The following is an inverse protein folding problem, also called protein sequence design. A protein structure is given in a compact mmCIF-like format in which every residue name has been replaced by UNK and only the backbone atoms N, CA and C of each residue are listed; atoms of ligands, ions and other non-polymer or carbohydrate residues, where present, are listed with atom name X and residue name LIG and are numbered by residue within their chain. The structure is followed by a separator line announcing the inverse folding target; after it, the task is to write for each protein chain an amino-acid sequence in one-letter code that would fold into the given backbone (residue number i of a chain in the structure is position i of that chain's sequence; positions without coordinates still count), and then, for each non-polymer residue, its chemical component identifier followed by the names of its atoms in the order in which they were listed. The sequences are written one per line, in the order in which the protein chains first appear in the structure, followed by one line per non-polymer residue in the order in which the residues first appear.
data_IF_145126207562
#
_entry.id   IF_145126207562
#
_cell.length_a   1.000
_cell.length_b   1.000
_cell.length_c   1.000
_cell.angle_alpha   90.00
_cell.angle_beta   90.00
_cell.angle_gamma   90.00
#
_symmetry.space_group_name_H-M   'P 1'
#
loop_
_entity.id
_entity.type
_entity.pdbx_description
1 polymer ?
#
# COMPACT_ATOMS: atom_id res chain seq x y z
N UNK A 1 -17.40 -10.78 -9.72
CA UNK A 1 -16.23 -11.47 -9.89
C UNK A 1 -16.33 -11.54 -8.41
N UNK A 2 -15.70 -12.54 -7.67
CA UNK A 2 -15.72 -12.52 -6.07
C UNK A 2 -14.30 -13.00 -5.40
N UNK A 3 -13.65 -12.06 -5.31
CA UNK A 3 -12.63 -12.11 -4.68
C UNK A 3 -12.07 -12.96 -3.07
N UNK A 4 -11.68 -13.77 -2.92
CA UNK A 4 -11.32 -14.11 -1.56
C UNK A 4 -11.08 -13.36 -0.31
N UNK A 5 -11.00 -13.44 0.58
CA UNK A 5 -11.03 -12.28 1.83
C UNK A 5 -9.26 -12.30 1.89
N UNK A 6 -8.90 -13.43 1.36
CA UNK A 6 -7.13 -12.18 1.63
C UNK A 6 -6.72 -11.70 0.61
N UNK A 7 -7.65 -11.64 -0.12
CA UNK A 7 -6.78 -10.63 -1.75
C UNK A 7 -7.04 -8.97 -1.35
N UNK A 8 -8.58 -9.06 -0.12
CA UNK A 8 -8.40 -7.46 0.74
C UNK A 8 -7.80 -7.88 1.45
N UNK A 9 -6.67 -8.27 2.10
CA UNK A 9 -5.78 -8.82 2.91
C UNK A 9 -4.27 -7.64 2.29
N UNK A 10 -4.03 -8.63 1.36
CA UNK A 10 -3.23 -8.29 0.43
C UNK A 10 -3.28 -6.79 -0.39
N UNK A 11 -3.90 -6.15 -0.80
CA UNK A 11 -4.48 -5.09 -1.27
C UNK A 11 -4.34 -3.94 -0.19
N UNK A 12 -4.54 -4.14 0.94
CA UNK A 12 -4.66 -3.11 2.24
C UNK A 12 -2.81 -2.91 2.66
N UNK A 13 -2.27 -4.19 2.36
CA UNK A 13 -1.18 -3.79 2.30
C UNK A 13 -0.33 -3.34 1.36
N UNK A 14 -0.82 -3.43 -0.13
CA UNK A 14 -0.21 -3.09 -0.99
C UNK A 14 -0.39 -1.34 -1.33
N UNK A 15 -1.52 -0.62 -0.69
CA UNK A 15 -1.92 0.56 -0.14
C UNK A 15 -0.97 1.08 0.50
N UNK A 16 -0.50 0.03 1.90
CA UNK A 16 0.17 0.86 2.76
C UNK A 16 1.74 1.23 2.47
N UNK A 17 2.15 0.28 1.99
CA UNK A 17 3.43 -0.05 1.13
C UNK A 17 3.63 1.32 0.19
N UNK A 18 2.31 1.18 -0.42
CA UNK A 18 2.57 2.45 -1.15
C UNK A 18 2.56 4.17 -0.92
N UNK A 19 1.44 4.15 0.07
CA UNK A 19 1.66 5.46 1.16
C UNK A 19 2.89 5.25 1.74
N UNK A 20 3.32 4.62 2.40
CA UNK A 20 4.65 4.60 2.89
C UNK A 20 5.52 5.30 2.00
N UNK A 21 5.98 4.14 1.26
CA UNK A 21 7.17 4.67 0.11
C UNK A 21 7.17 6.06 -0.26
N UNK A 22 5.88 6.76 -1.06
CA UNK A 22 6.09 8.18 -1.51
C UNK A 22 6.22 9.17 -0.52
N UNK A 23 5.70 8.77 0.96
CA UNK A 23 5.69 9.89 2.23
C UNK A 23 7.57 9.81 2.94
N UNK A 24 7.72 8.58 2.41
CA UNK A 24 9.48 8.09 2.42
C UNK A 24 10.28 9.06 1.30
N UNK A 25 9.78 9.12 0.14
CA UNK A 25 10.41 10.19 -0.92
C UNK A 25 10.10 11.21 -0.47
N UNK A 26 9.21 11.56 -0.03
CA UNK A 26 9.25 12.74 0.15
C UNK A 26 9.84 13.61 1.50
N UNK A 27 10.06 13.04 2.12
CA UNK A 27 10.70 13.62 3.51
C UNK A 27 12.19 13.17 3.36
N UNK A 28 12.69 12.43 1.95
CA UNK A 28 13.79 12.38 1.74
C UNK A 28 14.52 13.15 0.92
N UNK A 29 13.66 13.99 0.03
CA UNK A 29 13.84 15.12 -0.74
C UNK A 29 12.95 16.25 -0.56
N UNK A 30 12.35 16.45 0.19
CA UNK A 30 11.97 17.69 1.28
C UNK A 30 12.90 17.80 2.24
#
# INVERSE_FOLDING_TARGET
MNAPNWVWWLVGLLVILAVLFLLGIRVHVG
#
